data_IF_155876275361
#
_entry.id   IF_155876275361
#
_cell.length_a   1.000
_cell.length_b   1.000
_cell.length_c   1.000
_cell.angle_alpha   90.00
_cell.angle_beta   90.00
_cell.angle_gamma   90.00
#
_symmetry.space_group_name_H-M   'P 1'
#
loop_
_entity.id
_entity.type
_entity.pdbx_description
1 polymer ?
#
# COMPACT_ATOMS: atom_id res chain seq x y z
N UNK A 1 24.60 -8.88 8.82
CA UNK A 1 23.95 -10.18 9.01
C UNK A 1 23.18 -10.56 10.33
N UNK A 2 23.23 -10.52 11.16
CA UNK A 2 22.36 -10.68 12.76
C UNK A 2 20.97 -9.22 12.19
N UNK A 3 21.74 -8.30 12.40
CA UNK A 3 21.07 -7.27 12.03
C UNK A 3 19.85 -7.30 10.67
N UNK A 4 20.48 -7.54 9.81
CA UNK A 4 19.51 -7.96 8.45
C UNK A 4 18.39 -8.67 8.65
N UNK A 5 19.01 -9.66 9.77
CA UNK A 5 17.64 -11.13 10.01
C UNK A 5 16.73 -10.23 10.57
N UNK A 6 16.86 -9.73 11.73
CA UNK A 6 16.12 -8.75 12.19
C UNK A 6 15.10 -8.24 11.64
N UNK A 7 15.38 -7.43 10.85
CA UNK A 7 15.36 -6.17 9.81
C UNK A 7 14.11 -6.83 8.77
N UNK A 8 14.45 -8.21 8.37
CA UNK A 8 13.43 -8.89 7.57
C UNK A 8 12.50 -9.44 8.30
N UNK A 9 13.10 -10.03 9.71
CA UNK A 9 11.46 -10.40 10.31
C UNK A 9 11.10 -9.38 10.88
N UNK A 10 11.20 -8.13 11.20
CA UNK A 10 10.43 -6.57 11.71
C UNK A 10 9.37 -6.93 9.56
N UNK A 11 10.02 -6.71 8.99
CA UNK A 11 9.01 -6.65 7.76
C UNK A 11 7.66 -7.91 7.36
N UNK A 12 8.88 -9.43 8.30
CA UNK A 12 7.91 -10.17 8.18
C UNK A 12 6.39 -9.86 8.50
N UNK A 13 6.06 -9.45 10.00
CA UNK A 13 5.76 -9.32 11.10
C UNK A 13 4.78 -8.17 10.65
N UNK A 14 4.82 -6.90 9.91
CA UNK A 14 4.44 -5.82 9.10
C UNK A 14 3.42 -6.57 8.13
N UNK A 15 4.15 -7.45 7.03
CA UNK A 15 3.49 -7.57 6.12
C UNK A 15 1.81 -9.00 6.86
N UNK A 16 2.40 -9.34 7.60
CA UNK A 16 1.21 -9.92 8.56
C UNK A 16 0.23 -9.47 9.04
N UNK A 17 0.59 -8.39 9.60
CA UNK A 17 -0.23 -7.54 10.47
C UNK A 17 -1.17 -7.21 9.26
N UNK A 18 -0.73 -6.47 8.06
CA UNK A 18 -1.46 -6.06 7.38
C UNK A 18 -2.17 -7.31 6.43
N UNK A 19 -1.73 -8.13 6.18
CA UNK A 19 -2.22 -9.23 5.87
C UNK A 19 -3.89 -9.50 6.93
N UNK A 20 -3.89 -10.02 8.05
CA UNK A 20 -5.13 -9.71 8.94
C UNK A 20 -5.91 -8.14 8.88
N UNK A 21 -5.49 -7.10 8.69
CA UNK A 21 -6.42 -5.66 8.52
C UNK A 21 -6.83 -6.03 7.35
N UNK A 22 -6.20 -6.49 6.16
CA UNK A 22 -6.63 -6.50 5.20
C UNK A 22 -7.76 -7.55 4.81
N UNK A 23 -8.12 -8.62 5.66
CA UNK A 23 -8.81 -9.37 5.70
C UNK A 23 -8.81 -10.59 4.56
N UNK A 24 -7.50 -10.58 4.27
CA UNK A 24 -6.99 -10.97 2.89
C UNK A 24 -7.51 -12.65 3.06
N UNK A 25 -7.70 -13.60 3.74
CA UNK A 25 -8.28 -14.60 3.74
C UNK A 25 -10.25 -14.50 3.36
N UNK A 26 -10.54 -13.78 3.82
CA UNK A 26 -12.33 -13.36 3.47
C UNK A 26 -12.12 -12.97 2.31
N UNK A 27 -10.93 -11.94 1.51
CA UNK A 27 -10.99 -11.65 0.21
C UNK A 27 -10.65 -12.85 -0.78
N UNK A 28 -9.99 -13.75 -0.37
CA UNK A 28 -9.51 -15.13 -1.27
C UNK A 28 -10.85 -15.87 -1.16
N UNK A 29 -11.46 -15.78 0.10
CA UNK A 29 -12.84 -16.64 -0.34
C UNK A 29 -13.47 -15.95 -1.08
N UNK A 30 -13.86 -14.77 -1.41
CA UNK A 30 -14.55 -13.79 -2.60
C UNK A 30 -13.56 -13.75 -3.62
N UNK A 31 -12.76 -13.92 -3.86
CA UNK A 31 -11.74 -14.49 -5.57
C UNK A 31 -12.47 -15.56 -6.14
N UNK A 32 -12.42 -16.57 -4.88
CA UNK A 32 -12.64 -18.02 -5.50
C UNK A 32 -14.55 -17.97 -5.54
N UNK A 33 -14.92 -17.41 -5.54
CA UNK A 33 -16.84 -17.07 -5.42
C UNK A 33 -16.53 -16.43 -6.91
N UNK A 34 -16.15 -15.25 -7.22
CA UNK A 34 -16.51 -15.00 -8.29
C UNK A 34 -15.77 -15.15 -9.34
N UNK A 35 -14.51 -16.17 -9.05
CA UNK A 35 -13.77 -16.84 -10.41
C UNK A 35 -14.80 -17.87 -11.00
N UNK A 36 -15.35 -18.47 -9.77
CA UNK A 36 -16.41 -19.70 -10.07
C UNK A 36 -17.65 -19.05 -10.70
N UNK A 37 -17.86 -17.95 -10.35
CA UNK A 37 -19.06 -17.34 -10.97
C UNK A 37 -18.69 -16.42 -12.82
N UNK A 38 -17.60 -16.56 -12.98
CA UNK A 38 -16.67 -16.18 -14.04
C UNK A 38 -17.19 -17.33 -15.25
N UNK A 39 -16.77 -18.47 -14.48
CA UNK A 39 -16.76 -19.59 -15.19
C UNK A 39 -18.33 -20.17 -15.75
N UNK A 40 -19.39 -19.49 -14.85
CA UNK A 40 -20.92 -19.98 -15.52
C UNK A 40 -20.93 -20.40 -16.91
N UNK A 41 -21.56 -21.06 -17.79
CA UNK A 41 -21.71 -20.50 -18.91
C UNK A 41 -22.61 -19.74 -19.38
N UNK A 42 -23.44 -18.85 -18.65
CA UNK A 42 -24.49 -17.77 -18.75
C UNK A 42 -23.76 -16.40 -18.25
N UNK A 43 -22.88 -16.38 -17.61
CA UNK A 43 -22.37 -15.37 -16.81
C UNK A 43 -21.96 -14.17 -18.33
N UNK A 44 -21.56 -14.36 -19.50
CA UNK A 44 -21.09 -13.56 -20.61
C UNK A 44 -22.00 -12.57 -21.27
N UNK A 45 -23.59 -13.44 -20.96
CA UNK A 45 -24.97 -13.08 -21.76
C UNK A 45 -25.21 -11.72 -20.52
N UNK A 46 -24.75 -11.38 -19.89
CA UNK A 46 -24.69 -9.72 -19.00
C UNK A 46 -23.70 -8.83 -18.76
N UNK A 47 -23.16 -8.15 -20.29
CA UNK A 47 -22.01 -7.26 -20.56
C UNK A 47 -21.63 -6.71 -19.19
N UNK A 48 -22.86 -5.92 -18.32
CA UNK A 48 -22.58 -5.04 -17.17
C UNK A 48 -22.09 -6.03 -16.12
N UNK A 49 -22.95 -6.68 -15.49
CA UNK A 49 -22.70 -7.30 -14.78
C UNK A 49 -20.87 -8.21 -15.16
N UNK A 50 -20.70 -8.86 -16.39
CA UNK A 50 -19.75 -9.34 -16.14
C UNK A 50 -18.75 -8.40 -16.44
N UNK A 51 -18.40 -7.30 -16.54
CA UNK A 51 -17.51 -6.10 -16.07
C UNK A 51 -17.31 -5.90 -15.28
N UNK A 52 -18.62 -5.53 -14.55
CA UNK A 52 -18.42 -5.51 -12.41
C UNK A 52 -17.98 -6.93 -12.26
N UNK A 53 -17.82 -7.45 -12.14
CA UNK A 53 -17.30 -8.52 -11.70
C UNK A 53 -16.05 -8.95 -11.69
N UNK A 54 -15.91 -8.51 -13.39
CA UNK A 54 -14.50 -8.87 -13.39
C UNK A 54 -13.19 -8.07 -13.49
N UNK A 55 -14.15 -6.95 -13.37
CA UNK A 55 -13.23 -5.88 -12.45
C UNK A 55 -13.05 -5.78 -11.11
N UNK A 56 -14.35 -6.20 -10.28
CA UNK A 56 -13.89 -6.57 -9.28
C UNK A 56 -12.88 -7.72 -8.63
N UNK A 57 -13.01 -8.79 -9.35
CA UNK A 57 -11.84 -10.34 -9.39
C UNK A 57 -10.90 -9.57 -9.32
N UNK A 58 -10.11 -9.00 -10.77
CA UNK A 58 -8.91 -8.28 -10.86
C UNK A 58 -8.82 -7.69 -9.98
N UNK A 59 -9.13 -6.62 -9.81
CA UNK A 59 -8.94 -5.66 -8.51
C UNK A 59 -8.54 -6.22 -6.97
N UNK A 60 -9.36 -7.70 -6.53
CA UNK A 60 -9.02 -8.42 -5.41
C UNK A 60 -7.60 -9.30 -5.58
N UNK A 61 -7.50 -9.95 -6.80
CA UNK A 61 -6.58 -10.77 -6.97
C UNK A 61 -5.00 -9.73 -6.66
N UNK A 62 -5.42 -8.70 -7.61
CA UNK A 62 -4.32 -8.02 -7.61
C UNK A 62 -3.57 -7.36 -6.32
N UNK A 63 -4.52 -7.28 -5.55
CA UNK A 63 -4.26 -7.08 -4.11
C UNK A 63 -3.85 -8.15 -3.48
N UNK A 64 -3.92 -9.43 -3.41
CA UNK A 64 -3.94 -10.10 -3.16
C UNK A 64 -2.69 -11.09 -3.52
N UNK A 65 -2.04 -11.05 -4.40
CA UNK A 65 -0.46 -11.44 -5.58
C UNK A 65 0.49 -10.45 -4.92
N UNK A 66 0.08 -8.49 -4.45
CA UNK A 66 1.05 -8.08 -4.22
C UNK A 66 1.50 -8.50 -2.68
N UNK A 67 0.31 -8.62 -1.82
CA UNK A 67 1.01 -9.20 -0.37
C UNK A 67 1.67 -10.74 -0.40
N UNK A 68 1.30 -11.13 -1.59
CA UNK A 68 2.20 -12.97 -0.96
C UNK A 68 3.18 -12.69 -2.12
N UNK A 69 3.51 -11.91 -2.96
CA UNK A 69 4.82 -11.72 -3.81
C UNK A 69 5.60 -10.84 -2.70
N UNK A 70 5.24 -10.17 -1.72
CA UNK A 70 6.10 -9.33 -0.99
C UNK A 70 6.60 -10.56 0.26
N UNK A 71 5.67 -11.12 1.11
CA UNK A 71 5.93 -12.29 1.82
C UNK A 71 6.86 -13.15 1.07
N UNK A 72 6.79 -13.46 -0.22
CA UNK A 72 7.46 -14.42 -0.73
C UNK A 72 9.45 -13.70 -0.93
N UNK A 73 9.50 -12.60 -1.64
CA UNK A 73 10.86 -12.20 -1.28
C UNK A 73 11.32 -11.79 -0.07
N UNK A 74 10.67 -11.48 1.06
CA UNK A 74 11.06 -11.48 2.17
C UNK A 74 11.68 -13.47 3.00
N UNK A 75 10.55 -14.38 2.41
CA UNK A 75 11.34 -15.72 2.60
C UNK A 75 12.64 -15.76 1.91
N UNK A 76 11.99 -15.58 0.69
CA UNK A 76 13.79 -15.54 -0.30
C UNK A 76 15.60 -14.81 0.52
N UNK A 77 14.67 -13.66 0.41
CA UNK A 77 15.94 -13.35 1.42
C UNK A 77 16.42 -13.73 2.72
N UNK A 78 15.66 -14.27 3.43
CA UNK A 78 15.77 -14.58 4.64
C UNK A 78 16.64 -15.98 4.36
N UNK A 79 15.93 -16.70 3.82
CA UNK A 79 16.82 -18.34 3.41
C UNK A 79 17.83 -17.99 2.60
N UNK A 80 17.84 -16.78 2.31
CA UNK A 80 19.17 -16.61 1.22
C UNK A 80 20.44 -15.78 2.25
N UNK A 81 20.07 -15.24 3.30
CA UNK A 81 21.03 -14.79 4.53
C UNK A 81 21.42 -15.85 5.11
N UNK A 82 20.34 -16.95 5.50
CA UNK A 82 20.57 -18.00 6.47
C UNK A 82 21.88 -18.99 5.85
N UNK A 83 22.17 -19.11 4.14
CA UNK A 83 22.58 -19.84 3.08
C UNK A 83 24.00 -19.35 3.35
N UNK A 84 23.96 -18.04 3.05
CA UNK A 84 25.04 -17.14 2.79
C UNK A 84 26.51 -16.99 4.50
N UNK A 85 25.37 -17.19 5.62
CA UNK A 85 25.67 -17.17 6.83
C UNK A 85 26.87 -18.42 7.15
N UNK A 86 26.17 -19.54 6.41
CA UNK A 86 26.04 -21.44 6.62
C UNK A 86 27.74 -21.49 5.79
N UNK A 87 27.79 -21.22 4.39
CA UNK A 87 28.91 -20.73 3.74
C UNK A 87 29.78 -20.31 3.63
N UNK A 88 30.13 -19.11 4.81
CA UNK A 88 31.10 -17.66 4.96
C UNK A 88 31.19 -17.99 6.30
N UNK A 89 31.87 -18.74 6.74
CA UNK A 89 32.65 -17.38 7.77
C UNK A 89 33.31 -16.56 8.42
N UNK A 90 34.11 -16.40 7.02
CA UNK A 90 35.32 -14.98 7.00
C UNK A 90 34.42 -14.04 6.49
N UNK A 91 33.87 -13.06 7.81
CA UNK A 91 33.32 -12.00 6.70
C UNK A 91 34.31 -11.11 6.10
N UNK A 92 35.46 -11.45 5.83
CA UNK A 92 36.92 -10.29 5.20
C UNK A 92 36.49 -10.64 3.47
N UNK A 93 35.65 -11.22 3.06
CA UNK A 93 35.74 -11.87 1.72
C UNK A 93 34.79 -10.36 1.01
N UNK A 94 35.18 -10.00 -0.02
CA UNK A 94 34.87 -9.06 -0.88
C UNK A 94 33.24 -9.09 -1.55
N UNK A 95 33.29 -10.85 -1.62
CA UNK A 95 32.00 -10.79 -2.58
C UNK A 95 30.58 -11.28 -0.95
N UNK A 96 31.69 -11.46 0.11
CA UNK A 96 30.13 -11.28 1.30
C UNK A 96 29.67 -9.59 1.58
N UNK A 97 30.73 -8.47 1.07
CA UNK A 97 30.57 -7.24 1.07
C UNK A 97 29.08 -6.99 0.13
N UNK A 98 29.52 -7.42 -1.23
CA UNK A 98 28.49 -7.18 -2.09
C UNK A 98 27.20 -7.54 -1.77
N UNK A 99 26.98 -9.49 -1.39
CA UNK A 99 25.99 -9.54 -0.98
C UNK A 99 25.36 -8.72 0.24
N UNK A 100 25.85 -8.58 1.17
CA UNK A 100 25.06 -7.85 1.97
C UNK A 100 24.29 -6.62 1.40
N UNK A 101 25.60 -5.88 0.91
CA UNK A 101 24.54 -4.26 -0.18
C UNK A 101 23.82 -4.84 -0.78
N UNK A 102 23.42 -5.68 -1.37
CA UNK A 102 21.70 -6.32 -2.58
C UNK A 102 21.30 -6.45 -1.35
N UNK A 103 21.08 -7.03 -0.33
CA UNK A 103 19.90 -7.70 0.64
C UNK A 103 20.21 -6.22 1.62
N UNK A 104 20.39 -5.46 1.29
CA UNK A 104 20.42 -4.12 2.10
C UNK A 104 19.72 -3.10 1.14
N UNK A 105 19.36 -3.28 0.12
CA UNK A 105 18.85 -2.71 -1.18
C UNK A 105 17.77 -3.38 -1.62
N UNK A 106 17.45 -4.27 -1.61
CA UNK A 106 16.13 -4.92 -1.10
C UNK A 106 15.27 -4.99 -0.23
N UNK A 107 16.21 -4.74 0.97
CA UNK A 107 15.24 -4.44 2.31
C UNK A 107 14.73 -3.06 2.47
N UNK A 108 15.45 -2.16 1.67
CA UNK A 108 15.19 -0.79 1.33
C UNK A 108 13.72 -0.37 0.19
N UNK A 109 13.94 -1.86 -0.55
CA UNK A 109 12.87 -1.48 -1.67
C UNK A 109 11.42 -1.86 -1.27
N UNK A 110 11.75 -3.14 -0.59
CA UNK A 110 10.38 -3.93 0.38
C UNK A 110 10.13 -2.90 1.79
N UNK A 111 10.89 -1.83 2.19
CA UNK A 111 10.17 -1.37 3.24
C UNK A 111 9.46 -0.33 2.95
N UNK A 112 9.95 0.29 1.50
CA UNK A 112 9.02 1.65 0.45
C UNK A 112 7.55 0.61 0.29
N UNK A 113 7.73 -0.52 -0.12
CA UNK A 113 6.75 -1.19 -0.64
C UNK A 113 5.63 -1.21 0.38
N UNK A 114 6.10 -2.00 1.41
CA UNK A 114 4.72 -2.16 2.71
C UNK A 114 4.84 -0.43 3.56
N UNK A 115 5.51 0.12 3.54
CA UNK A 115 4.98 1.50 4.10
C UNK A 115 4.28 2.08 2.63
N UNK A 116 3.91 1.71 1.65
CA UNK A 116 3.14 2.45 0.87
C UNK A 116 1.76 1.76 0.68
N UNK A 117 1.94 0.31 1.58
CA UNK A 117 0.59 -0.56 1.63
C UNK A 117 -0.18 -0.36 3.07
N UNK A 118 1.00 0.40 3.91
CA UNK A 118 0.54 0.57 5.22
C UNK A 118 -0.69 1.83 5.01
N UNK A 119 -0.15 3.30 4.41
CA UNK A 119 -0.69 4.15 4.12
C UNK A 119 -2.08 4.08 3.39
N UNK A 120 -2.13 3.38 2.27
CA UNK A 120 -3.72 2.78 1.61
C UNK A 120 -4.45 1.96 2.47
N UNK A 121 -4.00 1.43 3.53
CA UNK A 121 -4.91 0.34 4.20
C UNK A 121 -5.42 1.88 5.43
N UNK A 122 -4.60 2.70 5.94
CA UNK A 122 -4.86 3.86 6.78
C UNK A 122 -6.07 4.91 5.90
N UNK A 123 -6.05 4.28 4.63
CA UNK A 123 -7.11 5.13 4.34
C UNK A 123 -8.32 3.97 3.24
N UNK A 124 -8.16 3.42 3.59
CA UNK A 124 -8.95 2.36 3.36
C UNK A 124 -10.71 2.42 4.05
N UNK A 125 -11.29 3.68 4.86
CA UNK A 125 -12.28 4.23 5.52
C UNK A 125 -13.14 3.74 4.33
N UNK A 126 -14.85 4.29 4.98
CA UNK A 126 -15.72 3.92 4.26
C UNK A 126 -15.81 4.82 3.65
N UNK A 127 -15.40 6.11 3.01
CA UNK A 127 -15.58 7.57 2.50
C UNK A 127 -14.05 8.28 1.94
N UNK A 128 -13.18 7.07 2.14
CA UNK A 128 -11.68 7.64 1.84
C UNK A 128 -11.67 7.55 0.20
N UNK A 129 -12.72 6.79 -0.71
CA UNK A 129 -12.64 7.11 -1.80
C UNK A 129 -13.70 7.78 -2.77
N UNK A 130 -14.15 8.67 -1.76
CA UNK A 130 -15.43 9.67 -1.91
C UNK A 130 -14.58 10.84 -2.27
N UNK A 131 -14.86 12.14 -3.49
CA UNK A 131 -14.97 13.30 -3.15
C UNK A 131 -14.81 13.81 -1.68
N UNK A 132 -13.61 14.56 -1.13
CA UNK A 132 -13.34 15.65 0.29
C UNK A 132 -13.95 16.47 -0.02
N UNK A 133 -15.03 17.27 1.24
CA UNK A 133 -15.27 18.59 1.11
C UNK A 133 -14.44 19.18 2.35
N UNK A 134 -13.58 20.55 2.15
CA UNK A 134 -13.02 21.09 3.36
C UNK A 134 -13.30 22.06 3.48
N UNK A 135 -13.73 22.64 4.67
CA UNK A 135 -14.22 24.12 4.97
C UNK A 135 -13.48 24.24 6.16
N UNK A 136 -12.84 25.60 5.97
CA UNK A 136 -11.80 26.43 6.69
C UNK A 136 -12.15 27.86 7.38
N UNK A 137 -12.04 27.63 8.48
CA UNK A 137 -12.82 28.85 9.56
C UNK A 137 -12.18 29.55 10.29
N UNK A 138 -12.21 30.69 10.22
CA UNK A 138 -11.10 31.82 10.76
C UNK A 138 -11.72 31.58 12.43
N UNK A 139 -10.89 31.28 13.46
CA UNK A 139 -11.12 31.29 14.74
C UNK A 139 -11.12 32.72 15.42
N UNK A 140 -10.89 32.51 16.78
CA UNK A 140 -10.69 34.28 17.14
C UNK A 140 -9.10 34.69 16.61
N UNK A 141 -9.49 35.88 16.51
CA UNK A 141 -8.13 36.53 16.07
C UNK A 141 -8.80 37.80 15.00
N UNK A 142 -9.86 37.86 14.62
CA UNK A 142 -10.33 38.82 13.30
C UNK A 142 -9.44 39.04 12.22
N UNK A 143 -9.22 39.95 12.32
CA UNK A 143 -8.23 40.17 10.45
C UNK A 143 -7.47 39.07 10.12
N UNK A 144 -6.50 39.28 11.55
CA UNK A 144 -4.96 38.56 11.37
C UNK A 144 -5.63 36.69 10.95
N UNK A 145 -6.40 36.38 11.63
CA UNK A 145 -7.55 34.67 11.75
C UNK A 145 -7.98 34.95 10.15
N UNK A 146 -8.05 35.45 9.76
CA UNK A 146 -8.62 35.87 8.45
C UNK A 146 -7.79 35.90 7.26
N UNK A 147 -6.37 36.88 7.38
CA UNK A 147 -5.55 36.70 6.53
C UNK A 147 -4.80 34.80 6.76
N UNK A 148 -4.94 34.56 7.56
CA UNK A 148 -3.88 33.31 7.82
C UNK A 148 -4.97 32.04 7.43
N UNK A 149 -6.43 32.11 7.12
CA UNK A 149 -7.63 31.27 7.09
C UNK A 149 -7.03 31.58 5.21
N UNK A 150 -6.74 32.51 4.43
CA UNK A 150 -6.71 32.85 3.06
C UNK A 150 -5.36 32.21 2.75
N UNK A 151 -4.64 32.50 3.75
CA UNK A 151 -3.15 31.86 3.23
C UNK A 151 -3.47 30.16 3.26
N UNK A 152 -4.04 29.19 4.06
CA UNK A 152 -4.12 28.03 4.08
C UNK A 152 -5.19 27.40 3.09
N UNK A 153 -6.59 28.30 2.72
CA UNK A 153 -6.94 28.22 1.53
C UNK A 153 -5.98 28.23 0.38
N UNK A 154 -5.71 28.57 0.17
CA UNK A 154 -4.59 28.85 -1.01
C UNK A 154 -3.72 27.76 -1.17
N UNK A 155 -3.19 27.43 -0.02
CA UNK A 155 -1.96 26.47 0.20
C UNK A 155 -2.63 25.16 0.32
N UNK A 156 -4.20 24.82 0.36
CA UNK A 156 -4.79 23.41 0.16
C UNK A 156 -5.16 23.26 -1.72
N UNK A 157 -5.38 24.54 -1.84
CA UNK A 157 -6.09 24.33 -3.74
C UNK A 157 -4.56 24.34 -4.48
N UNK A 158 -3.09 24.63 -4.39
CA UNK A 158 -2.27 24.46 -4.64
C UNK A 158 -1.93 22.80 -4.67
N UNK A 159 -1.91 22.33 -3.73
CA UNK A 159 -1.58 20.68 -2.89
C UNK A 159 -2.88 19.86 -3.66
N UNK A 160 -4.10 20.27 -3.50
CA UNK A 160 -4.95 19.17 -4.27
C UNK A 160 -4.70 19.59 -5.90
N UNK A 161 -4.08 20.55 -6.66
CA UNK A 161 -3.85 20.85 -7.63
C UNK A 161 -2.45 20.15 -8.46
N UNK A 162 -1.40 20.06 -7.43
CA UNK A 162 -0.08 19.35 -7.74
C UNK A 162 -0.44 17.49 -7.34
N UNK A 163 -1.75 17.36 -7.25
CA UNK A 163 -2.19 16.16 -6.79
C UNK A 163 -3.31 15.67 -7.85
N UNK A 164 -3.25 16.93 -9.11
CA UNK A 164 -4.37 16.32 -10.14
C UNK A 164 -5.35 16.32 -9.51
N UNK A 165 -5.78 16.99 -8.76
CA UNK A 165 -7.33 16.38 -8.01
C UNK A 165 -8.10 18.00 -8.42
N UNK A 166 -9.78 17.50 -8.79
CA UNK A 166 -10.27 18.89 -9.06
C UNK A 166 -10.93 19.36 -7.96
N UNK A 167 -10.92 20.91 -8.15
CA UNK A 167 -11.47 21.46 -6.92
C UNK A 167 -12.42 22.53 -7.29
N UNK A 168 -13.44 22.57 -6.59
CA UNK A 168 -14.70 23.13 -6.72
C UNK A 168 -15.06 24.15 -5.32
N UNK A 169 -15.22 25.06 -5.89
CA UNK A 169 -15.36 26.22 -4.60
C UNK A 169 -16.86 26.15 -4.35
N UNK A 170 -17.26 25.92 -3.18
CA UNK A 170 -18.62 25.33 -2.70
C UNK A 170 -19.09 26.90 -2.10
N UNK A 171 -18.70 27.20 -1.46
CA UNK A 171 -19.24 28.38 -0.64
C UNK A 171 -17.61 29.62 0.10
N UNK A 172 -17.82 30.85 0.13
CA UNK A 172 -17.14 32.08 0.51
C UNK A 172 -17.51 32.57 1.01
N UNK A 173 -17.96 33.16 2.87
CA UNK A 173 -18.15 33.86 3.48
C UNK A 173 -17.13 34.72 4.18
#
# INVERSE_FOLDING_TARGET
>A
MQELVEKYSDLSNRVDHLSLKLDLENKRNTIRQLEAETMKPDFWNDNEHARTVSQELAELVKEAETIDDIKNKISENVSFIELTKREHEDVSDPEFSEITDSLAQDLDALTKEIDSLEVQLFLGGKYDKKPAILSIHAGQGGTEAMDWVAMLARMYERYASSQGWKIEKIDEV
#
